data_IF_825091949039
#
_entry.id   IF_825091949039
#
_cell.length_a   1.000
_cell.length_b   1.000
_cell.length_c   1.000
_cell.angle_alpha   90.00
_cell.angle_beta   90.00
_cell.angle_gamma   90.00
#
_symmetry.space_group_name_H-M   'P 1'
#
loop_
_entity.id
_entity.type
_entity.pdbx_description
1 polymer ?
#
# COMPACT_ATOMS: atom_id res chain seq x y z
N UNK A 1 12.38 7.80 10.42
CA UNK A 1 11.48 8.19 9.18
C UNK A 1 10.32 7.68 9.19
N UNK A 2 9.23 8.81 9.59
CA UNK A 2 7.89 8.18 9.36
C UNK A 2 7.38 7.92 8.07
N UNK A 3 7.08 6.75 8.07
CA UNK A 3 6.25 6.35 6.30
C UNK A 3 4.62 6.79 6.71
N UNK A 4 4.75 7.36 5.23
CA UNK A 4 3.60 8.15 5.18
C UNK A 4 2.16 7.35 5.31
N UNK A 5 1.70 6.99 5.88
CA UNK A 5 0.29 6.39 5.72
C UNK A 5 -0.76 7.27 4.78
N UNK A 6 -0.98 6.69 3.79
CA UNK A 6 -1.77 7.27 2.78
C UNK A 6 -3.64 6.79 3.48
N UNK A 7 -4.86 7.96 3.30
CA UNK A 7 -6.25 7.51 3.16
C UNK A 7 -6.71 7.42 1.98
N UNK A 8 -6.17 7.47 0.88
CA UNK A 8 -6.25 7.09 0.00
C UNK A 8 -5.41 6.53 -1.52
N UNK A 9 -6.00 5.95 -2.65
CA UNK A 9 -4.84 5.27 -3.15
C UNK A 9 -4.60 6.22 -4.02
N UNK A 10 -3.13 6.14 -4.51
CA UNK A 10 -2.39 7.54 -5.22
C UNK A 10 -2.80 6.90 -6.28
N UNK A 11 -3.55 7.93 -7.41
CA UNK A 11 -3.73 8.07 -9.11
C UNK A 11 -2.76 7.45 -9.61
N UNK A 12 -1.33 8.09 -9.55
CA UNK A 12 -0.12 8.08 -9.69
C UNK A 12 1.16 7.79 -8.85
N UNK A 13 1.24 6.36 -9.41
CA UNK A 13 2.36 5.74 -8.49
C UNK A 13 3.86 5.05 -9.37
N UNK A 14 4.77 5.22 -9.22
CA UNK A 14 6.12 5.34 -9.85
C UNK A 14 6.42 3.24 -9.62
N UNK A 15 6.57 2.61 -10.97
CA UNK A 15 6.92 1.39 -11.07
C UNK A 15 8.11 0.81 -9.43
N UNK A 16 7.21 0.20 -8.92
CA UNK A 16 8.17 -0.48 -8.23
C UNK A 16 8.16 0.08 -7.06
N UNK A 17 7.86 1.05 -6.86
CA UNK A 17 7.22 1.74 -5.45
C UNK A 17 6.01 1.43 -4.64
N UNK A 18 6.39 1.27 -3.29
CA UNK A 18 5.18 0.89 -2.56
C UNK A 18 4.71 1.52 -1.87
N UNK A 19 4.06 1.71 -1.68
CA UNK A 19 2.41 2.74 -0.73
C UNK A 19 2.04 1.89 0.55
N UNK A 20 1.66 2.50 1.47
CA UNK A 20 0.71 2.01 2.42
C UNK A 20 -0.87 2.69 2.42
N UNK A 21 -2.16 2.12 1.97
CA UNK A 21 -3.13 2.72 2.17
C UNK A 21 -4.07 2.29 3.63
N UNK A 22 -4.49 3.53 4.03
CA UNK A 22 -5.60 2.51 5.02
C UNK A 22 -6.76 3.50 4.45
N UNK A 23 -7.64 2.97 3.40
CA UNK A 23 -9.22 3.16 3.48
C UNK A 23 -10.10 3.10 4.10
N UNK A 24 -10.12 1.98 4.89
CA UNK A 24 -11.25 0.84 5.06
C UNK A 24 -11.12 -0.01 3.99
N UNK A 25 -10.41 -0.58 3.36
CA UNK A 25 -10.88 -1.90 2.30
C UNK A 25 -10.38 -3.00 3.07
N UNK A 26 -9.92 -2.59 4.01
CA UNK A 26 -9.20 -4.48 4.78
C UNK A 26 -10.34 -4.02 6.17
N UNK A 27 -10.18 -5.51 7.05
CA UNK A 27 -10.51 -5.38 8.07
C UNK A 27 -9.28 -4.35 9.18
N UNK A 28 -10.14 -4.48 10.09
CA UNK A 28 -9.01 -3.73 11.50
C UNK A 28 -7.71 -4.62 11.75
N UNK A 29 -7.31 -3.33 12.16
CA UNK A 29 -5.44 -3.51 12.33
C UNK A 29 -4.73 -4.02 10.67
N UNK A 30 -5.43 -3.92 9.48
CA UNK A 30 -4.78 -4.26 8.39
C UNK A 30 -5.10 -2.97 7.15
N UNK A 31 -4.03 -2.74 6.46
CA UNK A 31 -3.96 -2.21 5.74
C UNK A 31 -3.62 -2.27 3.90
N UNK A 32 -4.01 -1.59 2.90
CA UNK A 32 -3.64 -2.12 1.74
C UNK A 32 -2.45 -1.62 1.48
N UNK A 33 -1.47 -2.86 0.51
CA UNK A 33 -0.27 -2.71 0.30
C UNK A 33 -0.66 -1.88 -1.58
N UNK A 34 0.21 -1.28 -1.64
CA UNK A 34 -0.12 -0.45 -3.07
C UNK A 34 0.60 -0.96 -3.84
N UNK A 35 1.15 -1.29 -4.94
CA UNK A 35 3.11 -1.16 -5.69
C UNK A 35 2.57 -0.65 -6.77
N UNK A 36 3.20 0.08 -7.39
CA UNK A 36 2.90 0.87 -8.52
C UNK A 36 2.72 0.08 -9.76
N UNK A 37 2.28 0.55 -10.68
CA UNK A 37 2.18 -0.46 -11.87
C UNK A 37 3.19 -0.91 -12.52
N UNK A 38 3.54 -2.17 -12.59
CA UNK A 38 4.43 -3.17 -13.43
C UNK A 38 4.15 -3.91 -14.87
N UNK A 39 4.61 -3.02 -15.68
CA UNK A 39 4.46 -4.06 -17.40
C UNK A 39 4.07 -5.57 -16.81
N UNK A 40 3.36 -6.21 -17.04
CA UNK A 40 3.29 -7.44 -17.49
C UNK A 40 2.53 -7.93 -16.20
N UNK A 41 2.50 -6.97 -15.28
CA UNK A 41 2.21 -7.88 -13.52
C UNK A 41 0.40 -7.24 -12.96
N UNK A 42 -0.29 -8.36 -12.85
CA UNK A 42 -1.72 -7.40 -12.46
C UNK A 42 -1.45 -7.07 -10.90
N UNK A 43 -1.74 -6.00 -10.65
CA UNK A 43 -1.57 -4.88 -9.69
C UNK A 43 -2.43 -5.38 -8.39
N UNK A 44 -1.52 -6.63 -7.80
CA UNK A 44 -2.19 -7.04 -6.61
C UNK A 44 -2.16 -6.08 -5.39
N UNK A 45 -3.11 -5.77 -4.69
CA UNK A 45 -3.60 -4.91 -3.81
C UNK A 45 -4.08 -5.83 -2.19
N UNK A 46 -3.02 -6.49 -1.71
CA UNK A 46 -2.86 -7.28 -0.65
C UNK A 46 -3.22 -6.49 0.92
N UNK A 47 -4.12 -6.86 1.51
CA UNK A 47 -4.06 -6.61 2.96
C UNK A 47 -3.09 -6.72 3.78
N UNK A 48 -2.18 -6.48 4.35
CA UNK A 48 -1.20 -6.39 5.08
C UNK A 48 -1.32 -6.06 6.57
N UNK A 49 -0.79 -6.68 7.48
CA UNK A 49 -0.84 -6.32 8.80
C UNK A 49 -0.50 -4.59 9.06
N UNK A 50 -0.66 -3.69 9.56
CA UNK A 50 -0.31 -2.10 10.20
C UNK A 50 1.18 -2.26 10.90
N UNK A 51 1.75 -3.26 11.06
CA UNK A 51 2.53 -3.40 11.78
C UNK A 51 3.77 -3.49 10.72
N UNK A 52 3.70 -4.19 9.12
CA UNK A 52 4.75 -3.80 8.58
C UNK A 52 4.49 -2.48 7.90
N UNK A 53 3.89 -1.47 8.16
CA UNK A 53 4.40 0.06 7.41
C UNK A 53 5.98 0.48 8.42
N UNK A 54 5.51 -0.40 10.11
CA UNK A 54 6.79 0.38 10.90
C UNK A 54 8.17 -0.60 10.67
N UNK A 55 8.27 -1.56 9.81
CA UNK A 55 9.66 -2.38 9.83
C UNK A 55 10.25 -2.71 8.59
N UNK A 56 10.21 -1.03 7.58
CA UNK A 56 11.44 -1.08 6.34
C UNK A 56 11.95 -0.04 6.28
#
# INVERSE_FOLDING_TARGET
MRKKLLTTEPLILDAYVVVFVNDGSCSEGKILKVTGAIRGLHRKKPCVPASKVSES
#
